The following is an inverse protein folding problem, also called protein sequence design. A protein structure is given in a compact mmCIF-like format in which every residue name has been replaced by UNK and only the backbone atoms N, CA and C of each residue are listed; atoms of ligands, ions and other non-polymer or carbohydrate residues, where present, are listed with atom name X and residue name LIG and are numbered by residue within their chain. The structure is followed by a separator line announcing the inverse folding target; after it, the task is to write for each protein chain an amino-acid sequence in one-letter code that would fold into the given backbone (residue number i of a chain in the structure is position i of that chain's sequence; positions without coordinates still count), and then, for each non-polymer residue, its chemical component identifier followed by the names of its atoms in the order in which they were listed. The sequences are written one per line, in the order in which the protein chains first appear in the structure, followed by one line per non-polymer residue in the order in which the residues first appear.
data_IF_873097864762
#
_entry.id   IF_873097864762
#
_cell.length_a   1.000
_cell.length_b   1.000
_cell.length_c   1.000
_cell.angle_alpha   90.00
_cell.angle_beta   90.00
_cell.angle_gamma   90.00
#
_symmetry.space_group_name_H-M   'P 1'
#
loop_
_entity.id
_entity.type
_entity.pdbx_description
1 polymer ?
#
# COMPACT_ATOMS: atom_id res chain seq x y z
N UNK A 1 -14.96 -14.03 14.64
CA UNK A 1 -15.93 -13.97 13.37
C UNK A 1 -16.04 -12.41 13.55
N UNK A 2 -17.30 -11.98 14.59
CA UNK A 2 -17.47 -10.72 14.38
C UNK A 2 -17.05 -9.20 14.81
N UNK A 3 -15.71 -10.07 15.49
CA UNK A 3 -15.09 -8.93 16.22
C UNK A 3 -13.74 -8.78 14.98
N UNK A 4 -13.48 -9.98 13.95
CA UNK A 4 -12.72 -9.54 13.36
C UNK A 4 -13.00 -8.60 12.07
N UNK A 5 -14.12 -9.06 12.08
CA UNK A 5 -14.94 -7.83 10.67
C UNK A 5 -14.80 -6.35 11.13
N UNK A 6 -15.45 -5.92 12.50
CA UNK A 6 -15.08 -4.84 12.89
C UNK A 6 -13.24 -3.98 12.80
N UNK A 7 -12.58 -4.58 12.69
CA UNK A 7 -11.40 -4.75 12.86
C UNK A 7 -10.81 -4.60 11.50
N UNK A 8 -10.94 -5.62 10.46
CA UNK A 8 -10.79 -5.19 9.01
C UNK A 8 -11.43 -4.04 8.64
N UNK A 9 -13.05 -3.56 9.53
CA UNK A 9 -13.07 -2.51 8.82
C UNK A 9 -12.73 -1.64 9.59
N UNK A 10 -12.29 -1.32 10.67
CA UNK A 10 -11.46 -0.02 11.28
C UNK A 10 -10.05 0.11 10.25
N UNK A 11 -9.84 -1.26 10.07
CA UNK A 11 -8.35 -1.28 9.14
C UNK A 11 -8.35 -0.32 7.88
N UNK A 12 -9.53 -0.75 7.04
CA UNK A 12 -9.49 -0.10 6.04
C UNK A 12 -10.04 1.61 5.82
N UNK A 13 -10.69 1.98 6.88
CA UNK A 13 -11.09 3.38 7.33
C UNK A 13 -9.91 3.84 7.21
N UNK A 14 -8.84 3.28 8.28
CA UNK A 14 -7.58 3.73 8.61
C UNK A 14 -6.81 4.08 7.06
N UNK A 15 -6.43 3.18 6.20
CA UNK A 15 -5.94 3.12 4.80
C UNK A 15 -6.73 4.44 4.12
N UNK A 16 -7.87 4.36 4.19
CA UNK A 16 -8.94 5.19 3.10
C UNK A 16 -8.12 6.70 3.95
N UNK A 17 -8.36 6.88 4.86
CA UNK A 17 -7.69 8.37 5.14
C UNK A 17 -6.01 9.04 4.96
N UNK A 18 -5.27 7.76 5.25
CA UNK A 18 -3.95 8.02 4.75
C UNK A 18 -4.20 8.57 3.55
N UNK A 19 -4.59 8.02 2.40
CA UNK A 19 -4.62 8.12 1.08
C UNK A 19 -5.69 9.28 0.77
N UNK A 20 -6.63 9.48 1.42
CA UNK A 20 -6.88 10.61 1.39
C UNK A 20 -5.64 11.94 1.28
N UNK A 21 -5.03 11.65 2.57
CA UNK A 21 -4.01 12.71 2.88
C UNK A 21 -3.05 12.81 1.88
N UNK A 22 -2.51 11.52 1.33
CA UNK A 22 -1.28 11.90 0.61
C UNK A 22 -1.61 12.44 -0.55
N UNK A 23 -3.05 12.13 -1.57
CA UNK A 23 -3.55 12.89 -2.53
C UNK A 23 -3.69 14.56 -1.65
N UNK A 24 -4.12 14.75 -0.52
CA UNK A 24 -4.07 16.52 -0.19
C UNK A 24 -2.93 16.88 -0.54
N UNK A 25 -1.84 15.98 -0.33
CA UNK A 25 -0.44 17.08 -0.59
C UNK A 25 0.13 16.93 -1.62
N UNK A 26 -0.32 16.28 -2.38
CA UNK A 26 -0.43 16.09 -3.92
C UNK A 26 1.37 15.36 -3.85
N UNK A 27 1.37 14.44 -3.30
CA UNK A 27 2.44 13.58 -3.04
C UNK A 27 2.44 12.74 -4.26
N UNK A 28 3.41 12.75 -4.97
CA UNK A 28 3.36 11.60 -6.39
C UNK A 28 4.27 11.00 -5.85
N UNK A 29 4.04 9.53 -5.52
CA UNK A 29 4.69 8.54 -4.90
C UNK A 29 5.62 8.08 -6.71
N UNK A 30 6.84 8.40 -6.85
CA UNK A 30 7.02 7.68 -7.63
C UNK A 30 8.21 6.69 -7.44
N UNK A 31 8.38 5.55 -7.62
CA UNK A 31 9.02 4.51 -7.04
C UNK A 31 10.15 4.32 -7.90
N UNK A 32 11.45 4.48 -7.39
CA UNK A 32 12.30 4.32 -8.84
C UNK A 32 12.67 3.18 -9.48
N UNK A 33 11.94 1.92 -8.43
CA UNK A 33 12.32 0.36 -8.93
C UNK A 33 11.14 0.01 -9.41
N UNK A 34 10.04 1.18 -10.12
CA UNK A 34 8.61 0.41 -10.45
C UNK A 34 8.92 1.26 -12.31
N UNK A 35 8.50 0.27 -12.89
CA UNK A 35 9.40 0.21 -14.46
C UNK A 35 7.86 0.49 -15.14
N UNK A 36 7.99 1.46 -16.03
CA UNK A 36 7.03 2.35 -16.65
C UNK A 36 7.25 1.89 -18.25
N UNK A 37 6.84 0.92 -19.29
CA UNK A 37 7.38 1.26 -20.12
C UNK A 37 6.25 1.66 -21.74
N UNK A 38 6.48 2.96 -22.09
CA UNK A 38 5.40 3.26 -23.12
C UNK A 38 5.97 3.42 -24.29
N UNK A 39 5.00 2.51 -25.42
CA UNK A 39 4.77 2.45 -26.34
C UNK A 39 3.88 2.64 -27.29
N UNK A 40 4.19 4.15 -28.03
CA UNK A 40 2.97 4.48 -29.38
C UNK A 40 1.10 4.70 -28.77
N UNK A 41 1.24 3.62 -28.26
CA UNK A 41 -0.47 2.85 -28.28
C UNK A 41 -0.59 2.04 -26.73
N UNK A 42 1.06 1.92 -26.18
CA UNK A 42 0.64 0.70 -25.14
C UNK A 42 1.79 1.07 -23.70
N UNK A 43 0.72 1.24 -22.60
CA UNK A 43 1.39 1.63 -21.34
C UNK A 43 1.50 0.41 -20.51
N UNK A 44 2.50 -0.29 -20.60
CA UNK A 44 2.55 -1.30 -19.22
C UNK A 44 3.45 -1.23 -18.16
N UNK A 45 2.60 -0.85 -17.20
CA UNK A 45 3.36 -0.68 -15.55
C UNK A 45 3.62 -1.99 -14.99
N UNK A 46 5.08 -2.00 -14.72
CA UNK A 46 5.34 -2.98 -13.54
C UNK A 46 6.04 -2.12 -12.37
N UNK A 47 5.50 -2.54 -10.97
CA UNK A 47 5.00 -2.50 -9.54
C UNK A 47 6.28 -3.22 -9.10
N UNK A 48 7.59 -3.16 -9.66
CA UNK A 48 8.21 -3.97 -8.43
C UNK A 48 8.97 -3.39 -7.58
N UNK A 49 9.17 -2.41 -7.32
CA UNK A 49 9.30 -1.65 -6.35
C UNK A 49 8.35 -1.72 -5.54
N UNK A 50 7.15 -0.68 -5.50
CA UNK A 50 6.19 -0.86 -5.05
C UNK A 50 5.24 -1.92 -4.19
N UNK A 51 5.54 -3.15 -5.01
CA UNK A 51 5.08 -4.38 -4.71
C UNK A 51 6.25 -5.21 -3.15
N UNK A 52 7.22 -4.57 -3.68
CA UNK A 52 8.60 -4.98 -2.52
C UNK A 52 8.08 -3.85 -1.78
N UNK A 53 7.71 -2.44 -1.28
CA UNK A 53 7.84 -1.95 -0.42
C UNK A 53 6.52 -2.24 0.74
N UNK A 54 5.48 -2.51 -0.21
CA UNK A 54 4.15 -3.27 0.45
C UNK A 54 4.13 -4.67 1.34
N UNK A 55 4.90 -5.38 0.54
CA UNK A 55 5.36 -6.49 1.00
C UNK A 55 6.44 -6.21 2.80
N UNK A 56 7.25 -5.53 2.47
CA UNK A 56 8.42 -5.27 3.81
C UNK A 56 6.95 -4.57 4.55
N UNK A 57 6.30 -3.64 4.56
CA UNK A 57 5.65 -2.83 5.32
C UNK A 57 4.47 -4.06 6.09
N UNK A 58 4.17 -4.57 5.28
CA UNK A 58 2.84 -5.65 5.64
C UNK A 58 3.75 -6.79 6.75
N UNK A 59 5.00 -7.32 6.58
CA UNK A 59 6.03 -8.21 7.24
C UNK A 59 6.39 -7.62 8.56
N UNK A 60 6.55 -6.13 8.69
CA UNK A 60 6.69 -5.63 9.48
C UNK A 60 5.38 -5.43 10.32
N UNK A 61 4.17 -5.16 10.18
CA UNK A 61 2.80 -4.94 10.29
C UNK A 61 2.53 -6.39 11.34
N UNK A 62 2.86 -7.07 10.87
CA UNK A 62 2.35 -8.96 11.33
C UNK A 62 3.33 -9.35 12.45
N UNK A 63 4.85 -8.60 12.00
CA UNK A 63 5.68 -8.92 13.29
C UNK A 63 5.37 -8.63 14.45
N UNK A 64 5.17 -6.96 14.01
CA UNK A 64 4.93 -6.07 15.65
C UNK A 64 3.11 -7.24 15.91
N UNK A 65 2.53 -7.39 15.15
CA UNK A 65 1.10 -7.86 15.60
C UNK A 65 1.26 -9.60 16.39
N UNK A 66 2.34 -10.02 15.92
CA UNK A 66 2.76 -11.23 16.76
C UNK A 66 3.31 -11.45 17.84
N UNK A 67 4.25 -10.05 18.39
CA UNK A 67 4.85 -9.90 19.41
C UNK A 67 4.38 -8.93 20.32
N UNK A 68 2.96 -8.50 20.31
CA UNK A 68 2.40 -7.61 21.37
C UNK A 68 1.09 -8.65 21.30
N UNK A 69 0.38 -9.69 20.43
CA UNK A 69 -0.42 -10.54 20.92
C UNK A 69 -0.30 -12.20 21.24
#
# INVERSE_FOLDING_TARGET
MSKQIIFIGFLLIFIGVIFLIIEKIGFSYNNPLDFMFEKSNSKVFIPIGSSILISIILSVVFYLIKKIF
#
